data_IF_312564289018
#
_entry.id   IF_312564289018
#
_cell.length_a   1.000
_cell.length_b   1.000
_cell.length_c   1.000
_cell.angle_alpha   90.00
_cell.angle_beta   90.00
_cell.angle_gamma   90.00
#
_symmetry.space_group_name_H-M   'P 1'
#
loop_
_entity.id
_entity.type
_entity.pdbx_description
1 polymer ?
#
# COMPACT_ATOMS: atom_id res chain seq x y z
N UNK A 1 0.09 -22.57 -20.59
CA UNK A 1 0.68 -22.76 -19.75
C UNK A 1 0.91 -21.41 -19.31
N UNK A 2 2.22 -20.19 -20.27
CA UNK A 2 2.37 -19.40 -20.11
C UNK A 2 1.30 -18.01 -19.68
N UNK A 3 0.07 -18.27 -20.74
CA UNK A 3 -0.95 -16.91 -20.59
C UNK A 3 -1.57 -17.57 -19.04
N UNK A 4 -1.88 -18.67 -18.71
CA UNK A 4 -2.47 -19.10 -17.46
C UNK A 4 -1.88 -18.62 -16.60
N UNK A 5 -0.69 -18.87 -16.39
CA UNK A 5 0.44 -18.30 -15.24
C UNK A 5 0.12 -16.64 -15.27
N UNK A 6 0.28 -15.95 -16.61
CA UNK A 6 0.04 -14.50 -16.46
C UNK A 6 -0.76 -14.17 -15.72
N UNK A 7 -1.89 -15.06 -16.12
CA UNK A 7 -3.89 -14.10 -15.90
C UNK A 7 -3.88 -14.18 -14.37
N UNK A 8 -3.01 -15.84 -14.06
CA UNK A 8 -2.91 -15.46 -12.04
C UNK A 8 -2.11 -14.96 -11.71
N UNK A 9 -1.29 -14.43 -12.20
CA UNK A 9 -0.06 -13.28 -11.66
C UNK A 9 -1.01 -12.33 -11.45
N UNK A 10 -1.73 -11.93 -12.34
CA UNK A 10 -2.61 -10.33 -12.56
C UNK A 10 -3.95 -10.87 -11.71
N UNK A 11 -4.42 -11.63 -11.23
CA UNK A 11 -5.16 -12.15 -10.10
C UNK A 11 -4.90 -11.98 -8.95
N UNK A 12 -3.30 -12.33 -8.86
CA UNK A 12 -2.53 -12.36 -7.34
C UNK A 12 -2.49 -11.21 -7.26
N UNK A 13 -1.93 -9.84 -8.21
CA UNK A 13 -1.58 -8.48 -7.77
C UNK A 13 -2.88 -7.98 -7.28
N UNK A 14 -3.93 -7.84 -8.23
CA UNK A 14 -5.23 -7.18 -8.10
C UNK A 14 -5.81 -7.31 -6.84
N UNK A 15 -5.80 -8.84 -6.27
CA UNK A 15 -6.41 -9.08 -5.31
C UNK A 15 -4.92 -8.46 -3.84
N UNK A 16 -3.78 -8.88 -4.33
CA UNK A 16 -3.04 -8.34 -3.01
C UNK A 16 -3.20 -6.82 -3.07
N UNK A 17 -3.45 -6.14 -4.11
CA UNK A 17 -3.55 -4.86 -4.03
C UNK A 17 -4.77 -3.82 -3.24
N UNK A 18 -5.59 -4.86 -2.85
CA UNK A 18 -6.67 -4.17 -1.98
C UNK A 18 -6.73 -5.11 -0.95
N UNK A 19 -5.51 -5.96 -0.58
CA UNK A 19 -5.21 -5.81 1.10
C UNK A 19 -5.51 -7.57 1.07
N UNK A 20 -5.81 -8.32 0.17
CA UNK A 20 -6.06 -10.15 0.02
C UNK A 20 -4.98 -10.62 -0.98
N UNK A 21 -3.95 -11.96 0.18
CA UNK A 21 -2.85 -12.15 -0.36
C UNK A 21 -3.46 -13.81 -0.62
N UNK A 22 -3.84 -13.91 -1.67
CA UNK A 22 -4.14 -16.01 -2.06
C UNK A 22 -3.07 -16.40 -2.08
N UNK A 23 -2.03 -16.05 -2.23
CA UNK A 23 -0.44 -17.12 -2.02
C UNK A 23 -0.74 -17.17 -0.58
N UNK A 24 -0.98 -17.06 0.29
CA UNK A 24 -0.96 -17.18 1.55
C UNK A 24 -2.45 -18.20 2.49
N UNK A 25 -2.61 -19.20 1.64
CA UNK A 25 -3.74 -19.76 1.72
C UNK A 25 -4.27 -20.11 3.26
N UNK A 26 -3.22 -20.66 4.18
CA UNK A 26 -3.55 -20.71 5.54
C UNK A 26 -4.12 -19.73 6.19
N UNK A 27 -3.53 -18.40 5.93
CA UNK A 27 -4.19 -17.16 6.39
C UNK A 27 -5.69 -16.80 5.65
N UNK A 28 -5.81 -17.31 4.56
CA UNK A 28 -7.20 -16.62 3.83
C UNK A 28 -8.80 -17.28 4.68
N UNK A 29 -8.76 -18.37 5.23
CA UNK A 29 -9.90 -18.71 6.35
C UNK A 29 -10.07 -17.53 6.84
N UNK A 30 -8.81 -17.16 7.52
CA UNK A 30 -9.49 -16.01 8.69
C UNK A 30 -9.14 -14.49 7.72
N UNK A 31 -9.04 -14.57 6.23
CA UNK A 31 -9.09 -12.86 5.97
C UNK A 31 -10.54 -12.71 5.32
N UNK A 32 -11.37 -13.81 5.32
CA UNK A 32 -12.78 -13.80 4.87
C UNK A 32 -13.49 -13.05 5.65
N UNK A 33 -13.82 -13.62 7.22
CA UNK A 33 -14.39 -13.11 7.89
C UNK A 33 -14.05 -11.82 8.29
N UNK A 34 -12.65 -11.16 8.47
CA UNK A 34 -12.43 -9.74 8.53
C UNK A 34 -12.76 -8.93 7.50
N UNK A 35 -12.55 -9.13 6.36
CA UNK A 35 -13.26 -8.60 5.20
C UNK A 35 -14.61 -8.18 5.22
N UNK A 36 -15.12 -9.20 5.65
CA UNK A 36 -16.73 -9.27 5.91
C UNK A 36 -16.98 -8.40 6.94
N UNK A 37 -16.41 -8.58 8.41
CA UNK A 37 -16.32 -7.21 9.25
C UNK A 37 -15.73 -6.30 8.74
N UNK A 38 -15.01 -5.93 8.05
CA UNK A 38 -14.15 -4.48 7.48
C UNK A 38 -15.68 -4.06 6.74
N UNK A 39 -15.91 -4.23 6.07
CA UNK A 39 -17.43 -4.44 4.98
C UNK A 39 -18.84 -3.50 5.86
N UNK A 40 -19.34 -4.93 7.33
CA UNK A 40 -20.16 -4.47 8.16
C UNK A 40 -19.71 -3.26 8.74
N UNK A 41 -18.04 -3.18 9.35
CA UNK A 41 -17.84 -1.83 9.93
C UNK A 41 -18.17 -0.96 9.11
N UNK A 42 -17.69 -0.67 7.73
CA UNK A 42 -17.66 0.75 6.98
C UNK A 42 -19.38 0.68 6.57
N UNK A 43 -20.16 0.05 6.64
CA UNK A 43 -21.23 0.11 6.39
C UNK A 43 -22.82 0.72 7.54
N UNK A 44 -22.12 0.19 9.00
CA UNK A 44 -22.52 0.90 10.61
C UNK A 44 -21.62 2.22 10.20
N UNK A 45 -20.40 2.04 10.38
CA UNK A 45 -20.19 3.86 9.82
C UNK A 45 -21.07 4.28 8.88
N UNK A 46 -21.38 3.96 8.09
CA UNK A 46 -22.57 5.04 7.02
C UNK A 46 -24.07 5.49 7.39
N UNK A 47 -24.36 4.11 8.19
CA UNK A 47 -25.49 4.60 8.57
C UNK A 47 -25.79 5.42 10.43
N UNK A 48 -24.99 5.62 10.53
CA UNK A 48 -24.64 6.26 11.69
C UNK A 48 -24.09 7.39 11.49
N UNK A 49 -23.42 7.77 10.86
CA UNK A 49 -22.52 9.32 9.87
C UNK A 49 -21.56 9.55 10.93
N UNK A 50 -21.09 8.33 11.11
CA UNK A 50 -19.86 7.79 11.82
C UNK A 50 -18.28 7.99 10.85
N UNK A 51 -18.76 8.93 9.88
CA UNK A 51 -17.65 8.89 8.55
C UNK A 51 -16.30 9.64 9.09
N UNK A 52 -16.14 10.69 10.04
CA UNK A 52 -14.92 11.40 10.57
C UNK A 52 -14.37 10.58 11.05
N UNK A 53 -14.40 9.98 12.74
CA UNK A 53 -14.19 9.22 12.79
C UNK A 53 -12.93 7.52 12.41
N UNK A 54 -14.33 7.48 11.32
CA UNK A 54 -13.89 6.37 10.52
C UNK A 54 -12.38 6.81 9.73
N UNK A 55 -12.72 7.59 9.28
CA UNK A 55 -11.49 8.60 7.85
C UNK A 55 -10.25 8.53 9.28
N UNK A 56 -10.55 9.06 10.69
CA UNK A 56 -9.58 9.06 11.39
C UNK A 56 -8.64 8.02 11.93
N UNK A 57 -9.75 6.75 12.32
CA UNK A 57 -9.22 5.76 12.74
C UNK A 57 -8.43 5.14 11.15
N UNK A 58 -9.16 5.02 10.14
CA UNK A 58 -8.53 4.39 8.71
C UNK A 58 -7.18 5.17 8.84
N UNK A 59 -6.93 6.41 8.55
CA UNK A 59 -5.99 7.04 8.63
C UNK A 59 -4.68 6.45 9.55
N UNK A 60 -5.10 6.78 11.14
CA UNK A 60 -4.21 6.34 11.90
C UNK A 60 -4.03 5.17 11.90
N UNK A 61 -4.33 3.89 11.57
CA UNK A 61 -4.17 2.86 11.57
C UNK A 61 -2.88 2.53 10.77
N UNK A 62 -3.64 2.77 9.31
CA UNK A 62 -2.72 2.48 7.95
C UNK A 62 -1.18 3.11 8.51
N UNK A 63 -1.35 4.96 8.57
CA UNK A 63 -0.03 5.54 8.75
C UNK A 63 0.21 5.40 10.02
N UNK A 64 0.03 5.35 10.75
CA UNK A 64 0.69 5.76 12.30
C UNK A 64 1.00 3.90 12.80
N UNK A 65 -0.19 3.00 12.58
CA UNK A 65 -0.11 1.71 13.01
C UNK A 65 1.47 0.77 11.99
N UNK A 66 0.86 0.97 10.61
CA UNK A 66 2.48 0.87 9.92
C UNK A 66 3.56 1.49 10.10
N UNK A 67 3.85 2.47 10.01
CA UNK A 67 5.09 3.09 10.70
C UNK A 67 5.21 2.77 12.49
N UNK A 68 4.70 2.62 13.09
CA UNK A 68 5.11 1.76 14.69
C UNK A 68 5.49 0.64 14.17
N UNK A 69 4.97 -0.22 13.34
CA UNK A 69 5.36 -1.53 13.43
C UNK A 69 6.48 -1.49 12.40
N UNK A 70 7.07 -1.04 11.64
CA UNK A 70 8.11 -0.75 10.87
C UNK A 70 9.55 -0.28 11.47
N UNK A 71 9.39 1.12 12.09
CA UNK A 71 10.36 1.70 12.40
C UNK A 71 10.48 1.62 14.13
N UNK A 72 9.68 0.77 14.45
CA UNK A 72 10.06 0.38 15.92
C UNK A 72 10.91 -0.95 15.51
N UNK A 73 11.28 -1.86 17.37
CA UNK A 73 11.43 -2.93 17.60
C UNK A 73 10.23 -3.89 17.30
N UNK A 74 8.99 -3.22 17.39
CA UNK A 74 7.70 -4.13 17.43
C UNK A 74 7.63 -5.57 16.20
N UNK A 75 8.47 -5.30 14.70
CA UNK A 75 8.89 -5.94 13.96
C UNK A 75 9.96 -7.63 14.34
N UNK A 76 11.06 -6.83 15.53
CA UNK A 76 11.65 -7.60 15.90
C UNK A 76 11.35 -8.31 16.73
N UNK A 77 10.64 -8.04 17.48
CA UNK A 77 9.59 -8.61 18.87
C UNK A 77 8.66 -9.66 18.38
N UNK A 78 8.19 -9.89 16.80
CA UNK A 78 7.60 -10.43 16.18
C UNK A 78 8.43 -11.73 15.30
N UNK A 79 9.18 -11.37 15.03
CA UNK A 79 10.19 -12.62 14.42
C UNK A 79 11.01 -12.68 15.92
N UNK A 80 11.22 -12.78 16.79
CA UNK A 80 11.65 -13.52 18.04
C UNK A 80 10.49 -14.25 18.01
N UNK A 81 9.16 -14.15 18.72
CA UNK A 81 8.29 -14.84 18.82
C UNK A 81 7.40 -15.89 17.97
N UNK A 82 7.08 -15.37 16.61
CA UNK A 82 6.67 -16.44 15.49
C UNK A 82 7.60 -17.00 14.96
N UNK A 83 8.89 -16.80 14.45
CA UNK A 83 9.72 -17.23 13.59
C UNK A 83 8.98 -16.15 12.41
N UNK A 84 10.22 -15.88 11.43
CA UNK A 84 10.09 -15.28 10.38
C UNK A 84 8.47 -15.67 9.46
N UNK A 85 8.76 -16.27 9.00
CA UNK A 85 7.60 -16.75 7.77
C UNK A 85 6.50 -16.27 8.57
N UNK A 86 6.00 -16.91 10.17
CA UNK A 86 4.71 -16.45 10.54
C UNK A 86 4.55 -15.15 11.04
N UNK A 87 5.67 -14.39 11.38
CA UNK A 87 5.37 -13.12 11.83
C UNK A 87 5.41 -12.54 10.33
N UNK A 88 5.94 -12.38 9.35
CA UNK A 88 5.57 -12.06 8.24
C UNK A 88 4.43 -12.50 7.76
N UNK A 89 3.63 -13.80 7.42
CA UNK A 89 2.09 -13.62 7.69
C UNK A 89 1.57 -13.04 8.65
N UNK A 90 1.49 -13.27 9.74
CA UNK A 90 0.71 -12.28 10.73
C UNK A 90 0.75 -10.77 10.44
N UNK A 91 1.91 -9.91 9.71
CA UNK A 91 2.62 -8.85 9.40
C UNK A 91 1.48 -8.51 7.75
N UNK A 92 1.24 -8.96 7.24
CA UNK A 92 0.77 -8.80 6.03
C UNK A 92 -0.59 -9.44 5.60
N UNK A 93 -1.10 -9.78 6.86
CA UNK A 93 -2.44 -10.19 7.27
C UNK A 93 -3.09 -8.62 7.68
N UNK A 94 -2.72 -7.99 8.58
CA UNK A 94 -2.57 -6.81 9.20
C UNK A 94 -2.19 -5.24 8.47
N UNK A 95 -1.35 -5.16 7.69
CA UNK A 95 -1.24 -4.29 6.40
C UNK A 95 -2.50 -4.77 5.47
N UNK A 96 -2.72 -5.52 5.03
CA UNK A 96 -4.06 -6.20 4.24
C UNK A 96 -5.38 -5.23 4.69
N UNK A 97 -5.48 -5.64 6.07
CA UNK A 97 -6.68 -4.91 6.86
C UNK A 97 -6.72 -3.47 7.30
N UNK A 98 -4.95 -2.95 7.22
CA UNK A 98 -5.05 -1.98 6.90
C UNK A 98 -5.66 -1.05 5.54
N UNK A 99 -5.02 -1.71 4.38
CA UNK A 99 -5.51 -1.16 3.09
C UNK A 99 -7.25 -1.32 2.84
N UNK A 100 -7.51 -2.28 3.13
CA UNK A 100 -8.89 -2.21 2.91
C UNK A 100 -10.05 -1.39 3.84
N UNK A 101 -9.70 -1.32 5.29
CA UNK A 101 -10.26 -0.23 5.94
C UNK A 101 -10.07 1.34 5.56
N UNK A 102 -8.57 1.34 5.30
CA UNK A 102 -8.04 3.11 4.52
C UNK A 102 -8.76 3.16 3.37
N UNK A 103 -9.39 2.56 2.39
CA UNK A 103 -9.84 2.06 1.28
C UNK A 103 -11.60 2.66 2.33
N UNK A 104 -12.08 1.84 2.55
CA UNK A 104 -13.27 2.13 2.89
C UNK A 104 -13.54 3.52 3.63
N UNK A 105 -12.63 4.06 4.84
CA UNK A 105 -12.24 5.12 5.12
C UNK A 105 -12.44 5.99 4.20
N UNK A 106 -11.52 5.95 3.22
CA UNK A 106 -11.82 6.98 2.19
C UNK A 106 -13.28 7.04 1.79
N UNK A 107 -13.77 6.30 0.87
CA UNK A 107 -14.68 5.61 0.29
C UNK A 107 -16.02 6.50 0.92
N UNK A 108 -16.41 6.05 2.80
CA UNK A 108 -17.42 6.61 3.39
C UNK A 108 -17.24 8.18 3.32
N UNK A 109 -15.93 8.58 3.81
CA UNK A 109 -15.33 10.12 4.05
C UNK A 109 -16.42 10.79 2.61
N UNK A 110 -15.52 10.29 1.24
CA UNK A 110 -16.36 11.03 -0.06
C UNK A 110 -17.69 11.30 0.32
N UNK A 111 -18.43 9.77 -0.18
CA UNK A 111 -19.55 9.81 -0.43
C UNK A 111 -20.19 10.50 0.69
N UNK A 112 -19.90 10.72 1.80
CA UNK A 112 -20.53 11.83 2.80
C UNK A 112 -20.59 12.98 2.58
N UNK A 113 -19.55 13.68 2.08
CA UNK A 113 -19.28 14.96 1.32
C UNK A 113 -19.04 14.87 -0.14
N UNK A 114 -20.13 14.56 -0.59
CA UNK A 114 -20.74 14.66 -2.14
C UNK A 114 -20.78 15.99 -2.77
N UNK A 115 -20.32 16.06 -4.30
CA UNK A 115 -21.11 17.69 -4.37
C UNK A 115 -20.81 18.69 -3.72
N UNK A 116 -19.35 18.98 -3.15
CA UNK A 116 -19.64 19.93 -2.51
C UNK A 116 -18.40 20.70 -3.31
N UNK A 117 -18.39 20.74 -4.89
CA UNK A 117 -17.83 21.84 -6.23
C UNK A 117 -18.41 20.99 -6.83
N UNK A 118 -18.80 21.94 -8.36
CA UNK A 118 -19.52 21.71 -9.52
C UNK A 118 -18.59 21.45 -10.83
N UNK A 119 -18.55 20.28 -11.33
CA UNK A 119 -17.70 20.19 -12.80
C UNK A 119 -18.71 19.18 -13.56
N UNK A 120 -18.73 19.83 -14.71
CA UNK A 120 -19.67 18.74 -15.97
C UNK A 120 -19.50 17.59 -15.83
N UNK A 121 -20.28 16.28 -15.68
CA UNK A 121 -20.32 15.44 -14.89
C UNK A 121 -19.60 14.82 -16.04
N UNK A 122 -19.62 14.35 -17.46
CA UNK A 122 -18.46 14.46 -18.66
C UNK A 122 -17.11 14.55 -18.37
N UNK A 123 -16.92 15.85 -17.88
CA UNK A 123 -15.67 16.69 -17.38
C UNK A 123 -15.32 15.42 -16.59
N UNK A 124 -16.22 14.97 -15.14
CA UNK A 124 -15.59 14.51 -14.39
C UNK A 124 -15.35 13.42 -14.45
N UNK A 125 -16.30 12.13 -15.31
CA UNK A 125 -15.29 11.17 -15.85
C UNK A 125 -14.77 10.86 -16.62
N UNK A 126 -14.67 11.89 -17.51
CA UNK A 126 -13.69 11.59 -18.67
C UNK A 126 -12.15 11.93 -17.60
N UNK A 127 -11.94 12.96 -16.45
CA UNK A 127 -10.74 13.09 -15.99
C UNK A 127 -10.52 11.78 -15.26
N UNK A 128 -11.89 11.22 -14.42
CA UNK A 128 -11.31 10.46 -13.59
C UNK A 128 -10.91 8.84 -14.30
N UNK A 129 -11.84 8.49 -15.32
CA UNK A 129 -10.77 7.40 -16.57
C UNK A 129 -9.92 7.99 -16.85
N UNK A 130 -9.37 8.77 -17.41
CA UNK A 130 -7.75 8.68 -17.82
C UNK A 130 -6.92 9.05 -16.34
N UNK A 131 -7.17 9.36 -15.83
CA UNK A 131 -6.44 9.22 -14.76
C UNK A 131 -6.33 7.91 -13.72
N UNK A 132 -7.27 7.43 -13.62
CA UNK A 132 -7.39 5.63 -13.38
C UNK A 132 -6.51 5.44 -14.13
N UNK A 133 -6.74 5.20 -15.32
CA UNK A 133 -5.77 4.34 -16.54
C UNK A 133 -4.41 4.64 -16.23
N UNK A 134 -4.00 5.64 -16.52
CA UNK A 134 -2.45 5.75 -16.02
C UNK A 134 -1.78 5.87 -14.83
N UNK A 135 -2.53 6.08 -14.03
CA UNK A 135 -2.41 5.96 -12.93
C UNK A 135 -1.72 4.66 -12.21
N UNK A 136 -3.74 4.28 -12.26
CA UNK A 136 -3.50 2.83 -11.54
C UNK A 136 -2.92 1.85 -12.43
N UNK A 137 -2.50 2.14 -13.68
CA UNK A 137 -1.98 1.24 -14.76
C UNK A 137 -0.10 1.48 -14.16
N UNK A 138 0.46 2.74 -13.85
CA UNK A 138 1.72 2.58 -13.40
C UNK A 138 2.03 1.89 -11.87
N UNK A 139 0.59 1.93 -11.10
CA UNK A 139 1.30 1.27 -10.03
C UNK A 139 1.14 -0.20 -10.10
N UNK A 140 -0.09 -0.68 -11.31
CA UNK A 140 -0.04 -1.90 -11.17
C UNK A 140 1.24 -2.25 -11.90
N UNK A 141 1.94 -2.12 -12.67
CA UNK A 141 2.74 -2.53 -13.50
C UNK A 141 4.32 -2.22 -12.61
N UNK A 142 4.09 -1.40 -12.00
CA UNK A 142 5.45 -1.12 -10.65
C UNK A 142 5.10 -2.65 -9.88
N UNK A 143 4.04 -2.81 -9.35
CA UNK A 143 3.82 -4.25 -8.30
C UNK A 143 4.19 -5.58 -9.42
N UNK A 144 3.35 -5.73 -10.94
CA UNK A 144 3.94 -6.74 -11.54
C UNK A 144 5.39 -7.22 -11.66
N UNK A 145 6.53 -6.09 -11.53
CA UNK A 145 7.90 -5.97 -12.03
C UNK A 145 8.44 -6.58 -10.49
N UNK A 146 8.14 -5.61 -9.55
CA UNK A 146 8.58 -5.76 -8.14
C UNK A 146 7.95 -6.50 -6.99
N UNK A 147 6.79 -7.17 -7.73
CA UNK A 147 6.20 -8.31 -7.06
C UNK A 147 5.53 -8.01 -5.39
N UNK A 148 4.39 -8.44 -5.19
CA UNK A 148 3.81 -8.49 -4.00
C UNK A 148 4.37 -7.81 -2.31
N UNK A 149 5.53 -8.96 -2.40
CA UNK A 149 6.40 -8.85 -1.40
C UNK A 149 7.15 -7.65 -0.99
N UNK A 150 7.53 -6.49 -2.17
CA UNK A 150 7.92 -5.33 -2.10
C UNK A 150 7.05 -4.32 -1.86
N UNK A 151 5.43 -4.73 -2.51
CA UNK A 151 4.68 -4.15 -1.92
C UNK A 151 3.63 -4.01 -0.54
N UNK A 152 4.52 -5.26 0.12
CA UNK A 152 3.81 -5.56 1.53
C UNK A 152 5.38 -5.38 2.29
N UNK A 153 6.02 -4.38 1.96
CA UNK A 153 7.46 -4.40 2.94
C UNK A 153 7.96 -5.36 3.63
N UNK A 154 8.38 -6.46 2.48
CA UNK A 154 8.95 -8.16 3.19
C UNK A 154 10.63 -7.51 4.15
N UNK A 155 11.17 -7.16 2.83
CA UNK A 155 12.33 -6.82 3.13
C UNK A 155 12.49 -6.31 4.75
N UNK A 156 11.47 -4.65 4.25
CA UNK A 156 11.90 -3.82 5.47
C UNK A 156 11.54 -4.73 6.93
N UNK A 157 10.25 -5.29 6.83
CA UNK A 157 9.88 -5.83 7.79
C UNK A 157 10.75 -7.36 8.39
N UNK A 158 11.43 -8.06 7.82
CA UNK A 158 12.35 -9.08 7.95
C UNK A 158 13.40 -8.51 8.30
N UNK A 159 13.66 -7.54 8.04
CA UNK A 159 15.05 -6.88 8.05
C UNK A 159 15.97 -7.22 7.67
N UNK A 160 16.19 -7.93 6.29
CA UNK A 160 16.54 -8.44 5.23
C UNK A 160 17.63 -7.67 4.32
N UNK A 161 18.90 -7.81 3.81
CA UNK A 161 19.50 -7.43 2.85
C UNK A 161 18.53 -7.68 1.69
N UNK A 162 18.77 -6.81 0.15
CA UNK A 162 18.59 -7.40 -0.92
C UNK A 162 17.11 -6.96 -1.65
N UNK A 163 16.61 -6.29 -2.12
CA UNK A 163 15.87 -6.28 -3.11
C UNK A 163 16.18 -5.87 -4.57
N UNK A 164 16.34 -6.73 -5.74
CA UNK A 164 16.90 -6.46 -6.99
C UNK A 164 16.71 -5.01 -6.78
N UNK A 165 17.62 -4.50 -7.29
CA UNK A 165 17.13 -2.39 -7.72
C UNK A 165 16.74 -3.07 -8.86
N UNK A 166 15.57 -2.22 -8.93
CA UNK A 166 14.33 -2.10 -10.20
C UNK A 166 14.68 -1.30 -11.37
N UNK A 167 15.47 -1.34 -12.21
CA UNK A 167 15.24 -0.51 -13.01
C UNK A 167 14.80 -0.45 -14.40
N UNK A 168 13.46 -1.10 -14.32
CA UNK A 168 12.60 -1.63 -15.21
C UNK A 168 11.32 -0.74 -15.29
N UNK A 169 10.40 -0.88 -16.35
CA UNK A 169 9.48 -0.14 -16.37
C UNK A 169 9.21 1.16 -15.91
N UNK A 170 7.86 1.68 -15.01
CA UNK A 170 7.80 3.26 -14.33
C UNK A 170 9.26 3.46 -13.95
N UNK A 171 10.09 2.64 -13.35
CA UNK A 171 11.19 2.90 -12.31
C UNK A 171 12.27 3.54 -13.03
N UNK A 172 12.09 3.41 -14.32
CA UNK A 172 13.01 4.22 -15.38
C UNK A 172 13.04 5.73 -14.88
N UNK A 173 11.53 6.15 -14.98
CA UNK A 173 11.70 7.69 -14.76
C UNK A 173 11.34 7.89 -13.74
N UNK A 174 10.87 6.96 -13.20
CA UNK A 174 10.22 7.75 -12.01
C UNK A 174 10.99 6.64 -10.42
N UNK A 175 11.26 7.87 -9.30
CA UNK A 175 12.19 7.35 -8.33
C UNK A 175 11.17 6.53 -7.47
N UNK A 176 9.98 6.64 -7.49
CA UNK A 176 8.81 6.13 -6.13
C UNK A 176 6.94 5.78 -7.00
N UNK A 177 7.32 5.42 -8.32
CA UNK A 177 5.82 5.44 -9.30
C UNK A 177 5.16 4.54 -8.32
N UNK A 178 4.70 3.86 -7.44
CA UNK A 178 3.89 3.64 -6.80
C UNK A 178 3.36 4.71 -5.90
N UNK A 179 4.26 5.23 -4.72
CA UNK A 179 3.63 6.26 -4.00
C UNK A 179 3.30 7.54 -4.47
N UNK A 180 3.83 8.02 -6.09
CA UNK A 180 3.73 8.56 -6.58
C UNK A 180 2.75 9.09 -7.50
N UNK A 181 3.06 8.64 -8.98
CA UNK A 181 2.14 8.47 -10.24
C UNK A 181 1.49 7.96 -9.91
N UNK A 182 1.33 6.78 -9.56
CA UNK A 182 0.36 5.33 -9.25
C UNK A 182 0.00 5.41 -8.12
N UNK A 183 0.10 6.52 -7.32
CA UNK A 183 -0.96 6.63 -6.39
C UNK A 183 -1.83 7.72 -6.42
N UNK A 184 -2.18 8.08 -7.39
CA UNK A 184 -2.46 9.44 -8.38
C UNK A 184 -4.38 9.08 -8.44
N UNK A 185 -4.72 7.53 -8.77
CA UNK A 185 -5.68 7.09 -9.24
C UNK A 185 -6.62 7.51 -7.91
N UNK A 186 -6.43 7.53 -6.49
CA UNK A 186 -7.27 7.35 -5.48
C UNK A 186 -7.92 8.81 -5.39
N UNK A 187 -7.36 9.87 -5.69
CA UNK A 187 -8.26 11.13 -6.06
C UNK A 187 -9.85 10.70 -7.01
N UNK A 188 -9.21 9.71 -7.67
CA UNK A 188 -10.02 9.72 -9.06
C UNK A 188 -12.10 9.78 -8.47
N UNK A 189 -12.21 8.46 -7.76
CA UNK A 189 -13.11 8.84 -6.58
C UNK A 189 -14.02 9.93 -6.30
N UNK A 190 -12.98 10.99 -5.50
CA UNK A 190 -13.74 12.24 -4.96
C UNK A 190 -13.79 13.17 -6.30
N UNK A 191 -12.77 12.88 -7.29
CA UNK A 191 -13.53 14.39 -8.51
C UNK A 191 -14.60 13.39 -9.50
N UNK A 192 -14.95 12.04 -9.50
CA UNK A 192 -15.99 11.75 -9.98
C UNK A 192 -17.55 11.65 -9.15
N UNK A 193 -17.32 12.05 -7.88
CA UNK A 193 -18.43 12.16 -6.82
C UNK A 193 -18.35 13.69 -6.55
N UNK A 194 -17.26 14.68 -6.97
CA UNK A 194 -16.69 15.93 -6.55
C UNK A 194 -17.16 16.48 -5.37
N UNK A 195 -16.14 15.87 -4.58
CA UNK A 195 -15.85 15.98 -3.03
C UNK A 195 -14.66 16.62 -2.68
N UNK A 196 -14.94 17.95 -2.55
CA UNK A 196 -13.16 18.54 -2.02
C UNK A 196 -12.77 18.27 -1.10
N UNK A 197 -13.57 17.97 0.31
CA UNK A 197 -13.19 17.47 1.57
C UNK A 197 -12.28 15.85 0.83
N UNK A 198 -12.86 15.06 0.48
CA UNK A 198 -12.64 13.97 -0.45
C UNK A 198 -11.06 14.05 -0.80
N UNK A 199 -10.89 15.17 -1.62
CA UNK A 199 -9.63 15.80 -2.44
C UNK A 199 -8.53 15.85 -1.62
N UNK A 200 -8.72 16.54 -0.61
CA UNK A 200 -8.00 16.78 0.87
C UNK A 200 -7.57 15.95 1.61
N UNK A 201 -8.85 15.07 1.57
CA UNK A 201 -8.38 13.82 2.99
C UNK A 201 -7.38 12.78 2.17
N UNK A 202 -8.00 12.54 0.72
CA UNK A 202 -7.06 11.86 -0.34
C UNK A 202 -5.42 12.33 -0.42
N UNK A 203 -5.52 13.81 -0.12
CA UNK A 203 -4.03 14.49 -0.50
C UNK A 203 -3.46 14.33 0.74
N UNK A 204 -4.14 14.12 2.59
CA UNK A 204 -3.30 14.27 3.61
C UNK A 204 -2.86 12.55 3.47
N UNK A 205 -3.49 11.61 3.12
CA UNK A 205 -2.84 10.20 2.96
C UNK A 205 -2.28 10.13 1.51
N UNK A 206 -2.04 10.93 0.76
CA UNK A 206 -0.81 10.63 0.08
C UNK A 206 0.07 11.47 0.51
N UNK A 207 0.78 12.01 1.11
CA UNK A 207 1.55 13.42 1.89
C UNK A 207 2.18 11.77 3.00
N UNK A 208 1.15 11.41 3.28
CA UNK A 208 1.45 10.09 5.03
C UNK A 208 2.73 9.44 4.36
N UNK A 209 2.12 8.85 2.94
CA UNK A 209 2.63 7.32 2.66
C UNK A 209 4.10 8.22 2.33
N UNK A 210 4.52 9.64 1.79
CA UNK A 210 5.83 10.04 1.71
C UNK A 210 6.34 10.28 2.77
N UNK A 211 5.69 10.96 4.20
CA UNK A 211 6.01 10.86 5.17
C UNK A 211 6.95 9.58 6.23
N UNK A 212 6.16 8.50 5.69
CA UNK A 212 6.69 7.17 5.91
C UNK A 212 7.76 6.94 5.21
N UNK A 213 7.77 7.02 3.67
CA UNK A 213 8.61 6.61 2.99
C UNK A 213 10.28 7.44 3.43
N UNK A 214 10.22 8.62 3.70
CA UNK A 214 11.15 9.40 4.38
C UNK A 214 11.64 9.54 5.83
N UNK A 215 10.90 8.99 6.53
CA UNK A 215 11.16 8.86 8.11
C UNK A 215 11.38 6.95 8.27
N UNK A 216 11.12 6.51 7.18
CA UNK A 216 11.19 4.36 7.67
C UNK A 216 11.78 3.84 6.55
N UNK A 217 11.00 3.99 5.48
CA UNK A 217 11.98 2.92 4.60
C UNK A 217 13.10 3.64 3.42
N UNK A 218 13.28 4.98 3.38
CA UNK A 218 14.39 5.24 2.73
C UNK A 218 16.17 5.33 3.78
N UNK A 219 15.44 5.59 4.76
CA UNK A 219 16.38 5.17 5.91
C UNK A 219 17.03 3.81 6.06
N UNK A 220 16.17 2.91 5.98
CA UNK A 220 15.90 1.69 6.28
C UNK A 220 17.27 1.10 4.88
N UNK A 221 16.86 1.53 3.33
CA UNK A 221 17.41 1.12 1.91
C UNK A 221 19.11 1.99 2.67
N UNK A 222 19.36 3.20 2.84
CA UNK A 222 20.36 3.87 2.93
C UNK A 222 21.59 2.82 3.60
N UNK A 223 20.85 2.52 4.98
CA UNK A 223 21.47 1.59 6.13
C UNK A 223 22.19 0.70 5.31
N UNK A 224 21.40 -0.17 4.81
CA UNK A 224 21.96 -1.34 3.83
C UNK A 224 22.64 -1.54 2.81
N UNK A 225 22.47 -0.42 2.24
CA UNK A 225 23.60 -0.30 0.74
C UNK A 225 24.94 0.69 1.55
N UNK A 226 25.22 1.29 2.61
CA UNK A 226 26.36 1.12 3.48
C UNK A 226 26.75 -0.05 3.83
N UNK A 227 26.13 -0.53 4.31
CA UNK A 227 26.66 -2.13 5.28
C UNK A 227 26.94 -2.89 4.04
N UNK A 228 26.55 -2.81 2.82
CA UNK A 228 27.26 -4.10 1.71
C UNK A 228 28.20 -3.03 0.99
N UNK A 229 28.57 -2.13 0.92
CA UNK A 229 29.93 -1.40 0.11
C UNK A 229 30.94 -1.60 1.97
N UNK A 230 31.10 -1.44 2.52
CA UNK A 230 31.41 -1.72 3.48
C UNK A 230 32.28 -3.41 3.87
N UNK A 231 31.00 -3.89 3.50
CA UNK A 231 31.29 -5.39 2.99
C UNK A 231 32.62 -6.15 1.99
N UNK A 232 32.14 -5.35 0.62
CA UNK A 232 32.94 -5.62 -0.07
C UNK A 232 34.09 -5.03 -0.03
N UNK A 233 34.19 -3.48 0.39
CA UNK A 233 35.55 -3.59 0.69
C UNK A 233 36.23 -4.17 1.49
N UNK A 234 36.05 -4.54 2.67
CA UNK A 234 36.28 -5.43 3.59
C UNK A 234 37.04 -6.94 2.86
N UNK A 235 36.41 -7.54 2.05
CA UNK A 235 36.84 -8.30 1.13
C UNK A 235 37.94 -8.19 0.57
N UNK A 236 37.68 -6.95 -0.41
CA UNK A 236 38.36 -6.86 -1.16
C UNK A 236 40.30 -6.16 -0.76
N UNK A 237 39.65 -6.01 0.78
CA UNK A 237 41.18 -5.44 1.25
C UNK A 237 41.76 -6.73 2.53
N UNK A 238 41.32 -7.92 2.13
CA UNK A 238 41.70 -9.16 2.44
C UNK A 238 42.49 -10.04 1.41
N UNK A 239 42.14 -9.75 -0.06
CA UNK A 239 42.72 -10.28 -1.02
C UNK A 239 44.30 -9.60 -1.88
N UNK A 240 44.58 -8.62 -0.60
CA UNK A 240 45.58 -7.55 -1.46
C UNK A 240 46.90 -7.95 0.51
#
# INVERSE_FOLDING_TARGET
MYLLDKIWKTILILVGMIGIRLEKVKILWIWIPLAIFSYLLSEFVYLNNLWIPYAIFGWTFYYIGNSLILGTNIKLWMIKKFGKDKAYSIYSLILGLMFMNGGFAITQFVLANQNTFNIPEMVAWTLGIILFIFSFGVKFWSTWISGLDIYYYKNLFLNEKGGKFIQSGPYKTFKNPMYGIGNIYGYVGAIVIQSLEGLIFFGICHLSIYIFYYLIEKPFIKKKEESELEKLSKEFAKEF
#
